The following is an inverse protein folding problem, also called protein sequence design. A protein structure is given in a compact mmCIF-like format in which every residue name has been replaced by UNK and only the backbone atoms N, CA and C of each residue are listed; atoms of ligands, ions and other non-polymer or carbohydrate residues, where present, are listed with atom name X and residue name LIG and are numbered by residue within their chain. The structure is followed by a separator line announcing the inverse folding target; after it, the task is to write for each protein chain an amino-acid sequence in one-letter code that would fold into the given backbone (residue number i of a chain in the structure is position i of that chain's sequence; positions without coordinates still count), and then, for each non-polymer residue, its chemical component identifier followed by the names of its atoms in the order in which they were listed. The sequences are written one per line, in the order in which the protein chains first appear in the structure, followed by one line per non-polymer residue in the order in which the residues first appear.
data_IF_454024405472
#
_entry.id   IF_454024405472
#
_cell.length_a   1.000
_cell.length_b   1.000
_cell.length_c   1.000
_cell.angle_alpha   90.00
_cell.angle_beta   90.00
_cell.angle_gamma   90.00
#
_symmetry.space_group_name_H-M   'P 1'
#
loop_
_entity.id
_entity.type
_entity.pdbx_description
1 polymer ?
#
# COMPACT_ATOMS: atom_id res chain seq x y z
N UNK A 1 -19.36 -1.94 -18.38
CA UNK A 1 -18.39 -1.08 -18.86
C UNK A 1 -17.68 -0.53 -17.46
N UNK A 2 -16.36 -0.80 -17.42
CA UNK A 2 -15.69 -0.61 -15.61
C UNK A 2 -15.68 0.92 -16.17
N UNK A 3 -16.15 1.31 -14.76
CA UNK A 3 -16.10 2.78 -14.66
C UNK A 3 -13.98 3.27 -14.76
N UNK A 4 -13.94 3.80 -15.56
CA UNK A 4 -12.37 4.66 -15.35
C UNK A 4 -12.31 6.12 -14.91
N UNK A 5 -13.73 6.58 -14.34
CA UNK A 5 -13.93 7.64 -13.37
C UNK A 5 -12.05 8.03 -12.98
N UNK A 6 -11.34 8.91 -12.72
CA UNK A 6 -10.35 9.03 -11.89
C UNK A 6 -10.54 8.82 -10.02
N UNK A 7 -11.58 8.67 -9.83
CA UNK A 7 -12.07 8.70 -8.59
C UNK A 7 -11.87 6.81 -8.56
N UNK A 8 -12.60 6.13 -8.99
CA UNK A 8 -13.03 4.61 -9.31
C UNK A 8 -11.96 4.13 -9.66
N UNK A 9 -11.12 4.59 -10.40
CA UNK A 9 -9.20 4.11 -10.38
C UNK A 9 -8.75 4.30 -9.23
N UNK A 10 -8.66 5.22 -8.88
CA UNK A 10 -8.10 5.52 -7.01
C UNK A 10 -8.60 4.58 -6.15
N UNK A 11 -9.87 4.44 -5.82
CA UNK A 11 -10.93 3.46 -5.34
C UNK A 11 -10.32 1.83 -6.02
N UNK A 12 -10.30 1.49 -6.90
CA UNK A 12 -9.62 0.28 -7.23
C UNK A 12 -7.87 0.05 -6.35
N UNK A 13 -6.68 0.87 -6.80
CA UNK A 13 -5.89 1.23 -6.33
C UNK A 13 -6.14 0.95 -4.61
N UNK A 14 -6.82 1.50 -4.07
CA UNK A 14 -6.66 1.41 -3.18
C UNK A 14 -7.56 -0.23 -2.42
N UNK A 15 -7.81 -0.64 -3.30
CA UNK A 15 -8.30 -1.72 -2.78
C UNK A 15 -7.28 -2.58 -3.16
N UNK A 16 -6.81 -2.56 -3.55
CA UNK A 16 -5.52 -3.61 -4.15
C UNK A 16 -4.11 -3.54 -3.43
N UNK A 17 -4.13 -2.56 -2.40
CA UNK A 17 -3.47 -2.21 -1.04
C UNK A 17 -4.22 -3.03 0.00
N UNK A 18 -5.18 -2.55 -0.16
CA UNK A 18 -5.73 -3.29 1.41
C UNK A 18 -6.44 -4.81 1.21
N UNK A 19 -6.37 -5.64 0.02
CA UNK A 19 -6.00 -6.85 -0.48
C UNK A 19 -4.77 -7.41 -0.56
N UNK A 20 -3.89 -6.93 -0.69
CA UNK A 20 -2.53 -7.05 -0.71
C UNK A 20 -1.82 -7.51 0.21
N UNK A 21 -0.49 -8.71 0.51
CA UNK A 21 0.16 -8.60 1.13
C UNK A 21 1.20 -7.76 0.91
N UNK A 22 2.57 -7.72 1.95
CA UNK A 22 3.61 -6.69 1.37
C UNK A 22 4.79 -7.01 0.21
N UNK A 23 4.60 -8.84 -0.18
CA UNK A 23 5.31 -9.54 -1.17
C UNK A 23 3.98 -9.18 -2.66
N UNK A 24 3.04 -8.94 -2.50
CA UNK A 24 2.52 -8.94 -3.38
C UNK A 24 2.59 -7.13 -4.27
N UNK A 25 3.00 -6.20 -3.59
CA UNK A 25 3.00 -4.80 -3.98
C UNK A 25 3.84 -4.59 -5.22
N UNK A 26 4.85 -5.94 -5.85
CA UNK A 26 5.49 -5.38 -6.94
C UNK A 26 5.30 -6.54 -8.05
N UNK A 27 3.66 -6.79 -8.00
CA UNK A 27 3.32 -7.91 -8.58
C UNK A 27 2.57 -7.00 -9.85
N UNK A 28 2.08 -7.70 -11.50
CA UNK A 28 1.21 -6.71 -12.31
C UNK A 28 0.02 -6.67 -11.97
N UNK A 29 -0.35 -7.28 -10.88
CA UNK A 29 -1.64 -7.56 -10.47
C UNK A 29 -1.92 -5.41 -9.15
N UNK A 30 -0.98 -5.45 -8.86
CA UNK A 30 -0.73 -4.49 -7.97
C UNK A 30 -0.98 -2.95 -9.11
N UNK A 31 0.23 -3.17 -9.86
CA UNK A 31 0.47 -2.00 -10.93
C UNK A 31 -0.88 -2.28 -12.03
N UNK A 32 -1.43 -2.88 -12.13
CA UNK A 32 -2.68 -2.90 -13.14
C UNK A 32 -4.04 -1.76 -13.53
N UNK A 33 -3.48 -1.17 -12.68
CA UNK A 33 -4.33 0.61 -12.78
C UNK A 33 -3.49 1.60 -12.97
N UNK A 34 -2.05 1.53 -13.19
CA UNK A 34 -1.36 2.41 -13.25
C UNK A 34 -1.04 2.73 -14.66
N UNK A 35 -0.54 4.23 -15.00
CA UNK A 35 0.00 4.16 -16.35
C UNK A 35 1.23 3.84 -16.61
N UNK A 36 2.11 3.21 -17.87
CA UNK A 36 3.21 2.93 -17.99
C UNK A 36 4.29 4.08 -17.88
N UNK A 37 4.00 5.47 -18.01
CA UNK A 37 4.23 6.78 -18.43
C UNK A 37 4.14 7.70 -16.46
N UNK A 38 3.19 6.60 -15.87
CA UNK A 38 3.18 7.01 -14.60
C UNK A 38 4.50 8.60 -14.13
N UNK A 39 4.12 8.94 -13.46
CA UNK A 39 5.25 9.70 -12.28
C UNK A 39 4.47 9.71 -10.76
N UNK A 40 6.01 9.11 -10.08
CA UNK A 40 5.93 8.49 -8.74
C UNK A 40 6.92 10.00 -7.78
N UNK A 41 6.17 11.20 -7.14
CA UNK A 41 6.84 12.01 -6.36
C UNK A 41 6.37 11.68 -4.87
N UNK A 42 7.86 12.07 -4.35
CA UNK A 42 8.17 11.72 -3.13
C UNK A 42 8.62 12.74 -2.09
N UNK A 43 7.45 13.83 -1.50
CA UNK A 43 8.05 14.76 -0.58
C UNK A 43 9.53 14.15 0.12
N UNK A 44 10.10 15.70 0.60
CA UNK A 44 10.67 15.13 1.38
C UNK A 44 10.52 14.79 2.94
N UNK A 45 11.17 13.74 3.33
CA UNK A 45 10.17 12.97 4.30
C UNK A 45 11.93 11.99 5.08
N UNK A 46 11.57 11.32 6.17
CA UNK A 46 12.47 10.88 6.98
C UNK A 46 13.14 9.46 6.47
N UNK A 47 11.92 8.46 5.10
CA UNK A 47 12.87 7.86 4.28
C UNK A 47 13.40 8.60 3.02
N UNK A 48 12.80 9.71 2.28
CA UNK A 48 13.27 10.48 1.45
C UNK A 48 13.91 11.97 2.05
N UNK A 49 14.83 11.85 2.48
CA UNK A 49 15.23 13.57 2.88
C UNK A 49 15.48 15.04 1.94
N UNK A 50 15.96 14.39 0.67
CA UNK A 50 15.65 14.95 -0.36
C UNK A 50 14.67 15.24 -0.59
N UNK A 51 13.45 14.17 -0.96
CA UNK A 51 12.08 13.68 -1.97
C UNK A 51 12.98 12.56 -3.03
N UNK A 52 12.51 12.26 -3.84
CA UNK A 52 12.36 11.66 -5.19
C UNK A 52 11.57 11.50 -6.24
N UNK A 53 11.72 11.29 -7.34
CA UNK A 53 10.81 11.31 -8.54
C UNK A 53 11.35 10.08 -9.17
N UNK A 54 10.04 9.27 -9.57
CA UNK A 54 10.06 7.99 -10.12
C UNK A 54 9.61 8.11 -11.03
N UNK A 55 10.39 7.86 -12.48
CA UNK A 55 9.24 7.91 -13.68
C UNK A 55 9.19 6.61 -14.29
N UNK A 56 7.89 6.59 -14.68
CA UNK A 56 7.93 5.25 -14.92
C UNK A 56 7.21 3.92 -14.10
N UNK A 57 6.10 2.89 -14.87
CA UNK A 57 5.70 1.58 -13.71
C UNK A 57 6.84 0.99 -13.25
N UNK A 58 8.01 0.69 -14.18
CA UNK A 58 9.34 -0.08 -13.72
C UNK A 58 10.25 0.37 -12.39
N UNK A 59 9.96 2.12 -12.53
CA UNK A 59 10.68 2.25 -11.43
C UNK A 59 9.78 2.76 -9.99
N UNK A 60 8.61 2.68 -10.05
CA UNK A 60 8.05 2.36 -9.15
C UNK A 60 7.55 1.29 -8.48
N UNK A 61 7.81 0.39 -9.59
CA UNK A 61 7.52 -0.94 -9.05
C UNK A 61 8.62 -1.15 -8.10
N UNK A 62 10.02 -1.36 -8.94
CA UNK A 62 11.38 -1.62 -8.63
C UNK A 62 11.36 -1.30 -6.67
N UNK A 63 10.81 0.20 -6.52
CA UNK A 63 10.80 1.05 -5.79
C UNK A 63 10.12 0.60 -4.38
N UNK A 64 8.97 0.30 -4.52
CA UNK A 64 7.71 -0.64 -3.94
C UNK A 64 8.12 -2.29 -3.28
N UNK A 65 8.82 -2.92 -4.13
CA UNK A 65 8.91 -4.28 -4.08
C UNK A 65 10.31 -3.84 -3.04
N UNK A 66 11.20 -3.19 -3.05
CA UNK A 66 12.17 -2.79 -2.44
C UNK A 66 11.95 -2.59 -0.89
N UNK A 67 10.86 -1.40 -0.40
CA UNK A 67 10.43 -0.84 0.21
C UNK A 67 9.19 -1.78 0.73
N UNK A 68 8.68 -2.70 0.56
CA UNK A 68 7.34 -3.27 1.04
C UNK A 68 7.55 -4.29 2.01
N UNK A 69 8.78 -5.11 2.37
CA UNK A 69 9.09 -5.54 3.62
C UNK A 69 8.92 -4.69 4.40
N UNK A 70 9.49 -3.63 4.94
CA UNK A 70 9.63 -1.98 5.42
C UNK A 70 7.80 -1.97 6.46
N UNK A 71 6.49 -2.77 5.26
CA UNK A 71 5.49 -2.04 5.33
C UNK A 71 4.55 -3.55 5.64
N UNK A 72 5.18 -4.51 6.09
CA UNK A 72 4.47 -5.67 6.99
C UNK A 72 4.06 -5.41 8.22
N UNK A 73 4.28 -4.16 9.25
CA UNK A 73 3.65 -3.86 10.22
C UNK A 73 2.94 -2.25 9.91
N UNK A 74 2.67 -2.21 8.69
CA UNK A 74 1.70 -1.00 8.56
C UNK A 74 0.76 -0.91 7.64
N UNK A 75 -0.41 0.07 7.86
CA UNK A 75 -1.77 0.29 7.32
C UNK A 75 -1.73 1.75 6.63
N UNK A 76 -2.42 1.41 5.51
CA UNK A 76 -2.90 3.56 5.18
C UNK A 76 -3.95 3.48 5.90
N UNK A 77 -4.45 4.15 6.90
CA UNK A 77 -5.63 4.50 6.89
C UNK A 77 -6.18 5.94 6.47
N UNK A 78 -7.38 5.88 5.86
CA UNK A 78 -7.85 6.74 4.34
C UNK A 78 -8.70 7.66 4.98
N UNK A 79 -8.61 9.11 5.37
CA UNK A 79 -10.18 9.44 5.60
C UNK A 79 -10.58 9.82 4.82
N UNK A 80 -10.66 10.28 3.68
CA UNK A 80 -11.43 10.57 2.42
C UNK A 80 -10.83 10.30 0.94
N UNK A 81 -11.82 10.39 0.33
CA UNK A 81 -11.35 10.48 -1.44
C UNK A 81 -11.79 11.16 -2.37
N UNK A 82 -10.79 12.24 -2.48
CA UNK A 82 -11.73 13.44 -3.15
C UNK A 82 -11.53 13.88 -4.57
N UNK A 83 -12.18 13.50 -5.12
CA UNK A 83 -12.21 13.45 -6.63
C UNK A 83 -12.23 15.60 -7.40
N UNK A 84 -11.55 15.89 -7.97
CA UNK A 84 -11.40 17.62 -8.41
C UNK A 84 -11.04 17.43 -9.96
N UNK A 85 -12.32 17.23 -11.10
CA UNK A 85 -11.83 16.49 -12.51
C UNK A 85 -10.91 15.38 -13.19
N UNK A 86 -9.59 15.68 -13.32
CA UNK A 86 -8.89 14.47 -13.42
C UNK A 86 -7.85 14.47 -12.57
N UNK A 87 -7.93 14.74 -10.94
CA UNK A 87 -7.15 14.96 -10.06
C UNK A 87 -8.00 14.10 -8.57
N UNK A 88 -7.44 13.52 -8.42
CA UNK A 88 -7.60 13.12 -6.59
C UNK A 88 -6.75 13.17 -5.54
N UNK A 89 -7.45 13.36 -4.76
CA UNK A 89 -6.96 13.65 -3.45
C UNK A 89 -7.00 12.34 -2.20
N UNK A 90 -6.36 11.82 -1.47
CA UNK A 90 -6.27 10.93 -1.13
C UNK A 90 -5.54 10.97 0.57
N UNK A 91 -6.47 11.93 1.86
CA UNK A 91 -5.85 12.03 3.00
C UNK A 91 -5.78 10.77 3.48
N UNK A 92 -4.32 10.46 3.66
CA UNK A 92 -4.36 8.80 4.97
C UNK A 92 -3.22 9.52 5.73
N UNK A 93 -3.44 8.46 6.76
CA UNK A 93 -1.80 8.73 7.51
C UNK A 93 -1.41 7.21 7.51
N UNK A 94 -0.44 6.62 7.98
CA UNK A 94 0.29 5.48 8.20
C UNK A 94 -0.06 4.89 9.40
N UNK A 95 -0.62 4.32 9.81
CA UNK A 95 -0.63 3.65 11.11
C UNK A 95 0.41 1.97 11.35
N UNK A 96 1.11 2.03 12.01
CA UNK A 96 1.91 0.88 12.47
C UNK A 96 0.98 0.26 13.33
N UNK A 97 0.93 -1.05 13.05
CA UNK A 97 0.28 -2.28 13.31
C UNK A 97 0.83 -2.64 14.53
N UNK A 98 0.00 -2.98 15.62
CA UNK A 98 0.79 -3.49 16.62
C UNK A 98 1.04 -5.46 16.57
N UNK A 99 2.27 -5.42 16.64
CA UNK A 99 2.65 -6.92 15.79
C UNK A 99 1.97 -7.71 16.41
N UNK A 100 1.22 -9.03 15.47
CA UNK A 100 0.17 -9.63 16.27
C UNK A 100 0.87 -10.33 17.36
N UNK A 101 0.23 -10.40 18.49
CA UNK A 101 0.83 -11.08 19.85
C UNK A 101 0.63 -12.47 18.90
N UNK A 102 0.78 -13.25 18.89
CA UNK A 102 0.46 -14.70 18.82
C UNK A 102 0.47 -15.18 20.26
N UNK A 103 -1.01 -15.39 20.86
CA UNK A 103 -0.74 -16.37 21.88
C UNK A 103 -1.10 -17.77 21.71
N UNK A 104 -0.03 -18.06 21.66
CA UNK A 104 0.29 -20.03 21.95
C UNK A 104 -0.22 -19.80 23.57
N UNK A 105 -1.54 -20.37 23.79
CA UNK A 105 -1.68 -20.67 24.98
C UNK A 105 -1.33 -22.48 24.85
N UNK A 106 -0.13 -22.85 24.97
CA UNK A 106 -0.06 -24.47 24.72
C UNK A 106 -1.21 -25.16 26.22
N UNK A 107 -1.99 -25.69 25.32
CA UNK A 107 -2.71 -26.50 26.34
C UNK A 107 -1.86 -27.37 27.09
N UNK A 108 -2.29 -27.10 28.93
CA UNK A 108 -0.93 -28.54 29.09
C UNK A 108 -1.39 -29.57 29.14
N UNK A 109 -0.66 -30.57 28.23
CA UNK A 109 -0.82 -32.15 28.37
C UNK A 109 -0.71 -32.76 29.30
N UNK A 110 -1.90 -33.13 29.90
CA UNK A 110 -1.83 -34.32 31.19
C UNK A 110 -1.31 -33.91 32.64
N UNK A 111 -2.72 -33.53 33.05
CA UNK A 111 -3.01 -34.15 34.29
C UNK A 111 -4.38 -34.81 33.87
N UNK A 112 -4.49 -35.82 34.17
CA UNK A 112 -5.18 -36.85 34.17
C UNK A 112 -4.58 -38.40 34.34
N UNK A 113 -4.43 -38.73 36.06
CA UNK A 113 -4.53 -39.72 36.30
C UNK A 113 -3.63 -41.08 36.16
#
# INVERSE_FOLDING_TARGET
MTDNSPESVVRRYLQLYYDGTPDSYGSDRFFSVWAEDCVQEFLPSAQFPAGTVLLGKDAARSNLSSVSRAFRNRRLDVHDVIAAGDRVAVPAEVVEMATPVVWFTRAAKGQAE
#
